data_IF_238507591013
#
_entry.id   IF_238507591013
#
_cell.length_a   1.000
_cell.length_b   1.000
_cell.length_c   1.000
_cell.angle_alpha   90.00
_cell.angle_beta   90.00
_cell.angle_gamma   90.00
#
_symmetry.space_group_name_H-M   'P 1'
#
loop_
_entity.id
_entity.type
_entity.pdbx_description
1 polymer ?
#
# COMPACT_ATOMS: atom_id res chain seq x y z
N UNK A 1 13.63 40.41 -23.24
CA UNK A 1 13.52 39.14 -23.55
C UNK A 1 12.98 38.12 -22.14
N UNK A 2 12.79 38.47 -21.04
CA UNK A 2 13.10 37.97 -20.16
C UNK A 2 11.60 37.43 -19.36
N UNK A 3 11.07 38.43 -20.01
CA UNK A 3 9.68 38.20 -19.32
C UNK A 3 8.55 37.20 -20.66
N UNK A 4 8.81 37.20 -21.67
CA UNK A 4 8.24 36.06 -22.72
C UNK A 4 8.56 34.28 -21.89
N UNK A 5 10.62 34.41 -21.73
CA UNK A 5 10.63 33.12 -21.58
C UNK A 5 9.91 32.86 -19.71
N UNK A 6 9.68 33.68 -18.99
CA UNK A 6 8.97 33.41 -17.80
C UNK A 6 7.76 32.81 -17.79
N UNK A 7 6.72 34.20 -19.09
CA UNK A 7 5.55 33.33 -19.05
C UNK A 7 5.26 31.70 -19.93
N UNK A 8 6.15 31.58 -20.92
CA UNK A 8 5.85 30.08 -21.17
C UNK A 8 6.62 29.02 -20.34
N UNK A 9 7.47 29.63 -19.41
CA UNK A 9 7.69 28.55 -18.06
C UNK A 9 6.70 28.15 -17.20
N UNK A 10 6.02 29.24 -16.58
CA UNK A 10 5.00 29.27 -16.38
C UNK A 10 3.42 28.69 -17.24
N UNK A 11 3.39 29.08 -18.15
CA UNK A 11 2.19 28.13 -18.90
C UNK A 11 2.44 26.81 -19.15
N UNK A 12 3.76 26.35 -19.22
CA UNK A 12 4.13 24.58 -19.28
C UNK A 12 3.72 24.07 -18.01
N UNK A 13 4.43 25.02 -16.96
CA UNK A 13 4.08 24.36 -15.41
C UNK A 13 3.16 23.98 -15.21
N UNK A 14 1.81 24.70 -15.29
CA UNK A 14 0.16 25.06 -15.24
C UNK A 14 -0.54 23.43 -16.50
N UNK A 15 0.48 23.63 -17.33
CA UNK A 15 -0.22 22.57 -18.26
C UNK A 15 0.47 20.95 -17.72
N UNK A 16 1.33 21.13 -17.26
CA UNK A 16 2.10 19.67 -16.30
C UNK A 16 1.18 18.99 -15.06
N UNK A 17 1.01 20.40 -14.47
CA UNK A 17 0.29 19.88 -12.91
C UNK A 17 -1.08 19.49 -13.99
N UNK A 18 -1.88 20.31 -14.61
CA UNK A 18 -3.29 19.66 -14.79
C UNK A 18 -3.32 18.46 -15.33
N UNK A 19 -2.62 18.10 -16.18
CA UNK A 19 -2.38 16.63 -16.80
C UNK A 19 -2.18 15.93 -15.74
N UNK A 20 -0.87 15.86 -14.49
CA UNK A 20 -0.69 15.46 -13.18
C UNK A 20 -2.19 14.84 -12.39
N UNK A 21 -2.96 16.41 -12.30
CA UNK A 21 -4.16 15.81 -11.42
C UNK A 21 -5.24 14.87 -12.39
N UNK A 22 -5.49 15.54 -13.64
CA UNK A 22 -5.89 14.28 -14.61
C UNK A 22 -5.90 13.19 -14.27
N UNK A 23 -4.45 12.68 -14.32
CA UNK A 23 -3.85 11.59 -14.77
C UNK A 23 -4.43 10.62 -12.85
N UNK A 24 -3.93 11.52 -12.12
CA UNK A 24 -4.61 10.65 -10.57
C UNK A 24 -5.69 10.26 -10.19
N UNK A 25 -6.61 11.16 -10.93
CA UNK A 25 -7.94 11.32 -10.81
C UNK A 25 -8.67 10.15 -11.75
N UNK A 26 -7.69 9.88 -13.15
CA UNK A 26 -8.14 8.48 -13.55
C UNK A 26 -8.07 7.61 -13.31
N UNK A 27 -6.56 7.24 -12.40
CA UNK A 27 -5.88 5.78 -12.01
C UNK A 27 -6.71 6.08 -10.34
N UNK A 28 -7.02 7.09 -9.58
CA UNK A 28 -8.21 6.60 -8.64
C UNK A 28 -9.20 6.08 -8.79
N UNK A 29 -10.17 6.77 -9.92
CA UNK A 29 -11.07 5.88 -10.24
C UNK A 29 -11.49 4.74 -10.72
N UNK A 30 -10.04 4.55 -11.60
CA UNK A 30 -9.85 3.27 -12.20
C UNK A 30 -9.32 1.77 -10.86
N UNK A 31 -9.03 1.96 -10.22
CA UNK A 31 -8.61 1.92 -8.54
C UNK A 31 -10.34 0.98 -7.86
N UNK A 32 -10.77 2.59 -7.50
CA UNK A 32 -12.02 2.62 -7.27
C UNK A 32 -12.95 1.74 -7.85
N UNK A 33 -13.03 1.60 -9.47
CA UNK A 33 -14.13 1.12 -10.36
C UNK A 33 -14.03 -0.90 -9.92
N UNK A 34 -12.40 -0.82 -9.87
CA UNK A 34 -11.88 -2.65 -9.86
C UNK A 34 -12.61 -2.63 -8.24
N UNK A 35 -11.89 -2.07 -7.18
CA UNK A 35 -12.54 -2.73 -6.13
C UNK A 35 -14.04 -2.54 -5.75
N UNK A 36 -14.63 -1.31 -6.31
CA UNK A 36 -16.56 -1.77 -5.92
C UNK A 36 -16.78 -2.98 -7.02
N UNK A 37 -16.59 -3.10 -8.42
CA UNK A 37 -16.96 -4.07 -9.08
C UNK A 37 -16.26 -5.24 -8.09
N UNK A 38 -15.49 -5.24 -7.67
CA UNK A 38 -15.15 -6.89 -7.16
C UNK A 38 -15.85 -7.16 -6.04
N UNK A 39 -15.94 -5.73 -4.91
CA UNK A 39 -16.81 -5.91 -3.70
C UNK A 39 -18.57 -6.17 -4.25
N UNK A 40 -19.08 -5.97 -5.39
CA UNK A 40 -20.46 -5.73 -5.72
C UNK A 40 -20.94 -7.23 -6.25
N UNK A 41 -19.44 -8.28 -6.86
CA UNK A 41 -20.07 -9.31 -7.61
C UNK A 41 -20.07 -10.44 -6.42
N UNK A 42 -19.51 -10.66 -4.73
CA UNK A 42 -20.47 -11.39 -4.12
C UNK A 42 -20.01 -12.85 -4.01
N UNK A 43 -21.30 -13.46 -4.12
CA UNK A 43 -21.09 -15.00 -4.25
C UNK A 43 -20.41 -15.12 -6.08
N UNK A 44 -21.46 -14.48 -6.65
CA UNK A 44 -20.76 -14.75 -8.16
C UNK A 44 -19.93 -14.81 -9.35
N UNK A 45 -18.94 -14.41 -8.04
CA UNK A 45 -17.35 -14.70 -8.35
C UNK A 45 -16.91 -15.95 -7.90
N UNK A 46 -17.65 -16.59 -7.34
CA UNK A 46 -17.42 -18.06 -6.51
C UNK A 46 -18.23 -19.19 -6.78
N UNK A 47 -19.13 -18.34 -7.73
CA UNK A 47 -20.24 -19.53 -8.02
C UNK A 47 -19.56 -20.83 -9.58
N UNK A 48 -19.64 -21.78 -9.28
CA UNK A 48 -19.23 -23.30 -10.21
C UNK A 48 -19.97 -23.47 -11.45
N UNK A 49 -19.71 -23.35 -12.52
CA UNK A 49 -20.44 -24.79 -13.33
C UNK A 49 -19.29 -25.22 -14.26
N UNK A 50 -19.79 -27.15 -13.33
CA UNK A 50 -19.03 -27.94 -13.93
C UNK A 50 -19.42 -28.11 -15.85
N UNK A 51 -20.36 -27.61 -16.15
CA UNK A 51 -20.02 -27.63 -17.72
C UNK A 51 -19.39 -26.97 -18.40
N UNK A 52 -18.59 -26.05 -17.84
CA UNK A 52 -18.07 -24.36 -18.41
C UNK A 52 -16.43 -24.97 -18.15
N UNK A 53 -15.95 -26.14 -17.97
CA UNK A 53 -14.84 -26.26 -16.94
C UNK A 53 -13.51 -25.99 -17.92
N UNK A 54 -12.57 -25.30 -17.73
CA UNK A 54 -11.25 -24.77 -18.76
C UNK A 54 -11.57 -24.41 -19.89
N UNK A 55 -12.63 -23.38 -20.17
CA UNK A 55 -12.45 -22.69 -21.40
C UNK A 55 -11.52 -21.63 -21.29
N UNK A 56 -11.39 -21.65 -22.60
CA UNK A 56 -9.75 -20.56 -23.34
C UNK A 56 -10.54 -19.29 -22.91
N UNK A 57 -10.16 -17.93 -22.84
CA UNK A 57 -10.57 -16.74 -23.20
C UNK A 57 -11.72 -16.76 -24.48
N UNK A 58 -13.03 -16.19 -24.16
CA UNK A 58 -13.69 -15.98 -24.56
C UNK A 58 -14.23 -14.84 -24.81
N UNK A 59 -15.41 -14.44 -25.67
CA UNK A 59 -16.41 -13.27 -25.30
C UNK A 59 -17.17 -13.22 -24.05
N UNK A 60 -17.90 -14.33 -23.78
CA UNK A 60 -18.41 -14.56 -22.28
C UNK A 60 -17.57 -14.18 -21.42
N UNK A 61 -16.62 -14.80 -21.55
CA UNK A 61 -15.27 -15.24 -20.33
C UNK A 61 -14.03 -14.95 -20.77
N UNK A 62 -14.01 -13.46 -20.39
CA UNK A 62 -12.85 -12.58 -21.45
C UNK A 62 -11.30 -13.10 -20.63
N UNK A 63 -11.34 -13.60 -19.21
CA UNK A 63 -9.95 -14.29 -18.97
C UNK A 63 -10.24 -15.58 -18.63
N UNK A 64 -11.03 -16.52 -19.39
CA UNK A 64 -11.83 -18.00 -19.48
C UNK A 64 -12.35 -18.67 -17.88
N UNK A 65 -12.27 -19.65 -18.31
CA UNK A 65 -12.92 -19.97 -16.99
C UNK A 65 -12.04 -21.26 -15.99
N UNK A 66 -11.88 -21.42 -14.72
CA UNK A 66 -11.13 -22.43 -14.57
C UNK A 66 -12.00 -23.73 -14.42
N UNK A 67 -11.14 -24.58 -13.26
CA UNK A 67 -11.43 -26.28 -13.67
C UNK A 67 -12.64 -26.49 -12.60
N UNK A 68 -13.14 -25.20 -11.77
CA UNK A 68 -14.47 -25.75 -11.16
C UNK A 68 -15.39 -25.00 -12.19
N UNK A 69 -15.02 -24.07 -14.01
CA UNK A 69 -16.18 -23.46 -14.18
C UNK A 69 -16.16 -22.09 -14.03
N UNK A 70 -15.18 -21.16 -12.83
CA UNK A 70 -15.35 -20.20 -12.28
C UNK A 70 -15.10 -19.17 -13.28
N UNK A 71 -15.78 -18.29 -13.41
CA UNK A 71 -15.38 -17.03 -14.53
C UNK A 71 -14.02 -16.28 -13.90
N UNK A 72 -12.64 -16.29 -14.47
CA UNK A 72 -11.40 -15.82 -14.11
C UNK A 72 -11.53 -14.29 -14.29
N UNK A 73 -12.38 -13.68 -14.70
CA UNK A 73 -12.82 -11.94 -14.73
C UNK A 73 -13.10 -11.84 -13.51
N UNK A 74 -14.15 -12.29 -13.21
CA UNK A 74 -15.04 -11.96 -11.74
C UNK A 74 -14.06 -12.55 -10.99
N UNK A 75 -13.43 -13.70 -10.35
CA UNK A 75 -12.57 -14.13 -9.63
C UNK A 75 -11.55 -13.47 -9.35
N UNK A 76 -11.11 -12.74 -10.36
CA UNK A 76 -9.98 -11.34 -10.45
C UNK A 76 -10.11 -10.27 -9.77
N UNK A 77 -10.96 -9.59 -10.14
CA UNK A 77 -11.71 -8.58 -9.82
C UNK A 77 -12.48 -8.88 -8.14
N UNK A 78 -12.66 -9.47 -8.21
CA UNK A 78 -13.00 -9.83 -6.32
C UNK A 78 -11.52 -10.28 -5.55
N UNK A 79 -10.88 -11.15 -6.13
CA UNK A 79 -9.37 -11.14 -5.29
C UNK A 79 -8.70 -10.13 -5.19
N UNK A 80 -8.77 -9.05 -6.55
CA UNK A 80 -7.90 -7.92 -6.37
C UNK A 80 -8.98 -6.76 -5.24
N UNK A 81 -9.90 -6.45 -5.37
CA UNK A 81 -10.98 -6.16 -4.27
C UNK A 81 -10.21 -6.60 -2.98
N UNK A 82 -10.46 -7.82 -2.63
CA UNK A 82 -9.67 -8.39 -1.13
C UNK A 82 -8.24 -8.19 -0.86
N UNK A 83 -7.41 -7.94 -1.29
CA UNK A 83 -5.90 -7.83 -1.17
C UNK A 83 -5.93 -6.28 -1.39
N UNK A 84 -6.70 -5.52 -2.20
CA UNK A 84 -6.69 -4.02 -1.78
C UNK A 84 -7.36 -3.52 -0.49
N UNK A 85 -8.36 -4.25 -0.04
CA UNK A 85 -8.91 -3.94 1.29
C UNK A 85 -7.74 -4.24 2.34
N UNK A 86 -6.99 -5.24 2.27
CA UNK A 86 -6.17 -6.34 3.45
C UNK A 86 -5.01 -4.47 2.96
N UNK A 87 -4.14 -4.37 2.00
CA UNK A 87 -3.47 -3.51 1.56
C UNK A 87 -3.23 -2.43 2.82
N UNK A 88 -4.94 -2.00 2.17
CA UNK A 88 -5.23 -0.53 2.86
C UNK A 88 -5.11 -0.76 4.19
N UNK A 89 -5.59 -1.36 4.92
CA UNK A 89 -5.97 -1.25 6.03
C UNK A 89 -4.77 -1.88 7.00
N UNK A 90 -3.67 -2.46 6.61
CA UNK A 90 -2.95 -2.69 7.12
C UNK A 90 -1.85 -1.91 6.76
N UNK A 91 -1.83 -0.76 5.61
CA UNK A 91 -0.67 0.36 5.60
C UNK A 91 -1.09 1.29 6.63
N UNK A 92 -2.54 1.38 6.84
CA UNK A 92 -3.25 2.40 7.60
C UNK A 92 -2.97 2.18 8.86
N UNK A 93 -2.99 0.95 9.49
CA UNK A 93 -2.30 0.48 10.88
C UNK A 93 -0.81 0.77 10.80
N UNK A 94 0.17 0.07 10.38
CA UNK A 94 1.19 0.48 9.77
C UNK A 94 2.05 1.76 10.10
N UNK A 95 1.13 2.65 8.91
CA UNK A 95 1.50 4.36 9.31
C UNK A 95 0.78 4.89 10.89
N UNK A 96 0.15 4.53 11.13
CA UNK A 96 -0.62 4.51 12.65
C UNK A 96 0.63 4.50 13.77
N UNK A 97 1.01 2.96 13.83
CA UNK A 97 1.76 2.92 14.21
C UNK A 97 3.64 3.14 14.25
N UNK A 98 3.96 3.37 12.99
CA UNK A 98 5.05 3.92 12.62
C UNK A 98 5.26 6.33 13.03
N UNK A 99 3.56 6.43 13.31
CA UNK A 99 4.14 7.68 13.52
C UNK A 99 3.62 8.01 15.33
N UNK A 100 2.87 6.76 15.83
CA UNK A 100 2.83 6.65 17.68
C UNK A 100 4.58 6.72 17.77
N UNK A 101 4.82 5.63 17.54
CA UNK A 101 6.37 5.33 18.06
C UNK A 101 7.31 5.92 17.56
N UNK A 102 7.26 6.57 16.51
CA UNK A 102 8.09 7.66 15.98
C UNK A 102 8.29 8.69 17.00
N UNK A 103 6.78 9.27 17.34
CA UNK A 103 6.49 10.24 17.78
C UNK A 103 6.98 9.97 19.51
N UNK A 104 6.84 8.88 20.14
CA UNK A 104 7.02 8.44 21.36
C UNK A 104 9.03 8.49 21.92
N UNK A 105 9.05 8.27 20.87
CA UNK A 105 11.20 8.13 20.52
C UNK A 105 11.61 9.30 20.54
N UNK A 106 10.80 10.76 19.84
CA UNK A 106 11.49 11.79 20.12
C UNK A 106 10.74 12.93 21.37
N UNK A 107 9.51 12.58 21.85
CA UNK A 107 9.15 12.78 22.89
C UNK A 107 9.24 12.63 24.21
N UNK A 108 9.34 11.51 24.55
CA UNK A 108 9.37 10.97 25.73
C UNK A 108 10.67 10.15 26.44
N UNK A 109 11.71 10.99 25.38
CA UNK A 109 13.63 10.86 25.68
C UNK A 109 14.27 9.52 25.50
N UNK A 110 15.75 9.91 25.71
CA UNK A 110 16.52 9.05 25.27
C UNK A 110 16.48 7.53 25.49
N UNK A 111 15.59 7.15 26.64
CA UNK A 111 15.19 5.74 26.80
C UNK A 111 13.92 5.55 25.75
N UNK A 112 13.09 5.96 25.60
CA UNK A 112 12.34 5.66 24.44
C UNK A 112 12.72 5.75 23.32
N UNK A 113 13.46 6.88 22.87
CA UNK A 113 14.51 6.31 21.49
C UNK A 113 15.33 5.36 21.13
N UNK A 114 16.30 4.93 22.27
CA UNK A 114 17.14 3.82 22.54
C UNK A 114 16.00 2.51 22.46
N UNK A 115 14.72 2.13 22.97
CA UNK A 115 14.11 1.26 22.99
C UNK A 115 13.26 1.29 21.19
N UNK A 116 12.62 2.10 20.88
CA UNK A 116 12.39 2.21 19.37
C UNK A 116 13.23 1.58 18.51
N UNK A 117 14.27 2.10 18.53
CA UNK A 117 15.53 1.59 17.62
C UNK A 117 15.57 0.54 17.31
N UNK A 118 16.09 0.34 18.83
CA UNK A 118 16.54 -1.37 19.46
C UNK A 118 15.41 -2.25 17.85
N UNK A 119 13.80 -2.18 18.32
CA UNK A 119 12.56 -2.50 18.05
C UNK A 119 12.30 -2.59 16.68
N UNK A 120 13.05 -1.34 16.06
CA UNK A 120 13.04 -1.27 14.69
C UNK A 120 14.42 -2.02 13.84
N UNK A 121 15.55 -1.88 14.93
CA UNK A 121 16.34 -2.82 14.49
C UNK A 121 16.04 -4.47 14.38
N UNK A 122 15.82 -5.03 15.30
CA UNK A 122 15.19 -6.50 15.27
C UNK A 122 13.86 -6.65 14.36
N UNK A 123 13.19 -5.89 14.19
CA UNK A 123 12.04 -6.30 13.00
C UNK A 123 12.87 -6.14 11.46
N UNK A 124 13.85 -5.16 11.17
CA UNK A 124 14.58 -5.90 10.22
C UNK A 124 15.52 -6.43 9.70
N UNK A 125 16.14 -6.63 11.04
CA UNK A 125 17.10 -8.27 11.23
C UNK A 125 16.48 -9.56 10.64
N UNK A 126 14.93 -9.35 10.94
CA UNK A 126 15.10 -10.43 10.48
C UNK A 126 14.24 -10.24 8.93
N UNK A 127 14.60 -11.70 8.03
CA UNK A 127 14.56 -11.52 6.38
C UNK A 127 12.80 -11.32 6.43
N UNK A 128 11.85 -9.85 6.30
CA UNK A 128 10.93 -9.60 6.16
C UNK A 128 9.58 -10.98 6.11
N UNK A 129 9.49 -11.60 4.48
CA UNK A 129 8.56 -12.74 4.46
C UNK A 129 8.68 -13.41 5.45
N UNK A 130 9.89 -14.22 6.25
CA UNK A 130 9.70 -14.92 7.10
C UNK A 130 8.99 -14.54 8.49
N UNK A 131 9.74 -13.59 8.63
CA UNK A 131 8.19 -12.28 10.00
C UNK A 131 7.33 -12.79 9.61
N UNK A 132 6.48 -11.79 8.75
CA UNK A 132 5.34 -12.24 8.23
C UNK A 132 4.93 -13.09 7.86
N UNK A 133 5.30 -14.51 7.58
CA UNK A 133 4.61 -15.88 7.63
C UNK A 133 4.64 -16.09 8.75
N UNK A 134 5.71 -16.28 10.01
CA UNK A 134 5.29 -16.53 11.43
C UNK A 134 3.94 -15.83 11.92
N UNK A 135 4.07 -14.19 11.79
CA UNK A 135 3.20 -13.92 12.51
C UNK A 135 1.54 -13.81 12.23
N UNK A 136 1.93 -13.98 10.59
CA UNK A 136 -0.22 -14.35 10.26
C UNK A 136 -0.04 -16.09 10.65
N UNK A 137 0.93 -17.35 10.94
CA UNK A 137 0.41 -18.10 11.18
C UNK A 137 0.44 -18.54 12.68
N UNK A 138 1.08 -17.47 13.54
CA UNK A 138 0.43 -17.88 14.73
C UNK A 138 -0.96 -17.06 15.45
N UNK A 139 -1.14 -16.11 14.68
CA UNK A 139 -2.48 -15.05 14.66
C UNK A 139 -3.34 -15.79 13.79
N UNK A 140 -3.32 -17.25 13.23
CA UNK A 140 -4.38 -17.95 13.11
C UNK A 140 -4.74 -17.96 11.42
N UNK A 141 -3.49 -17.84 10.49
CA UNK A 141 -3.81 -17.16 9.13
C UNK A 141 -5.38 -16.47 8.47
N UNK A 142 -5.76 -16.45 7.37
CA UNK A 142 -6.71 -15.58 7.15
C UNK A 142 -6.85 -14.47 7.30
N UNK A 143 -7.85 -14.13 6.73
CA UNK A 143 -7.86 -12.21 6.57
C UNK A 143 -6.98 -11.47 7.59
N UNK A 144 -7.19 -11.77 9.26
CA UNK A 144 -6.56 -10.95 9.92
C UNK A 144 -5.57 -11.33 10.24
N UNK A 145 -5.21 -12.54 10.45
CA UNK A 145 -3.12 -12.58 10.30
C UNK A 145 -3.18 -12.12 9.08
N UNK A 146 -3.18 -12.37 8.20
CA UNK A 146 -2.85 -11.62 6.96
C UNK A 146 -2.50 -10.20 7.19
N UNK A 147 -3.17 -9.33 7.18
CA UNK A 147 -3.75 -7.98 7.76
C UNK A 147 -2.70 -7.64 8.80
N UNK A 148 -2.97 -8.53 9.95
CA UNK A 148 -1.72 -8.08 10.88
C UNK A 148 -0.90 -8.71 10.81
N UNK A 149 0.22 -9.32 10.27
CA UNK A 149 1.20 -9.79 9.44
C UNK A 149 1.87 -8.84 9.13
N UNK A 150 1.25 -8.33 7.97
CA UNK A 150 1.80 -7.07 7.21
C UNK A 150 1.93 -5.66 7.81
N UNK A 151 0.75 -5.56 8.50
CA UNK A 151 1.16 -4.27 9.57
C UNK A 151 1.59 -4.05 10.42
N UNK A 152 2.18 -5.38 11.12
CA UNK A 152 3.32 -5.38 12.31
C UNK A 152 4.46 -5.20 11.93
N UNK A 153 4.88 -5.86 10.23
CA UNK A 153 6.18 -5.84 10.18
C UNK A 153 6.33 -4.41 8.70
N UNK A 154 5.48 -3.75 8.52
CA UNK A 154 5.85 -2.71 7.67
C UNK A 154 6.32 -1.38 8.26
N UNK A 155 5.47 -1.23 9.70
CA UNK A 155 5.99 0.26 10.40
C UNK A 155 7.33 0.74 10.48
N UNK A 156 8.47 -0.19 10.35
CA UNK A 156 9.61 0.29 11.10
C UNK A 156 10.17 1.01 10.23
N UNK A 157 10.58 0.94 8.85
CA UNK A 157 10.94 1.79 7.65
C UNK A 157 10.10 3.13 7.85
N UNK A 158 9.03 3.07 7.80
CA UNK A 158 8.27 4.57 7.34
C UNK A 158 8.72 4.58 9.06
N UNK A 159 8.93 4.45 10.39
CA UNK A 159 8.83 5.25 11.90
C UNK A 159 10.50 5.64 11.96
N UNK A 160 11.03 4.94 11.02
CA UNK A 160 12.67 5.64 11.00
C UNK A 160 12.73 7.16 10.36
N UNK A 161 12.01 7.49 9.25
CA UNK A 161 11.90 8.33 8.40
C UNK A 161 11.43 8.99 9.21
N UNK A 162 10.05 9.29 9.92
CA UNK A 162 9.24 9.95 10.24
C UNK A 162 10.16 10.20 11.91
N UNK A 163 10.79 9.32 12.36
CA UNK A 163 11.91 9.87 13.44
C UNK A 163 12.50 10.94 13.61
N UNK A 164 13.53 9.99 12.40
CA UNK A 164 14.85 11.70 12.14
C UNK A 164 14.10 13.17 11.70
N UNK A 165 12.99 12.85 10.54
CA UNK A 165 12.41 14.21 10.36
C UNK A 165 12.36 15.24 11.71
N UNK A 166 11.25 14.37 12.57
CA UNK A 166 11.16 14.92 13.51
C UNK A 166 12.23 15.31 14.72
N UNK A 167 13.50 14.86 14.99
CA UNK A 167 14.60 14.94 14.99
C UNK A 167 15.11 16.07 14.76
N UNK A 168 15.10 16.21 13.22
CA UNK A 168 15.67 17.36 12.74
C UNK A 168 15.02 19.05 13.19
N UNK A 169 13.34 18.36 12.92
CA UNK A 169 12.93 19.70 13.76
C UNK A 169 13.09 20.16 15.11
N UNK A 170 13.21 18.81 15.78
CA UNK A 170 13.76 19.79 17.80
C UNK A 170 14.18 20.23 17.65
N UNK A 171 15.85 20.01 16.64
CA UNK A 171 17.03 20.92 16.70
C UNK A 171 16.64 22.15 16.09
N UNK A 172 15.70 22.82 15.31
CA UNK A 172 15.22 23.79 15.16
C UNK A 172 15.25 25.30 15.40
N UNK A 173 15.57 26.18 15.32
CA UNK A 173 15.29 27.78 16.17
C UNK A 173 14.32 27.88 16.50
N UNK A 174 13.21 27.51 15.71
CA UNK A 174 11.90 28.41 16.42
C UNK A 174 11.37 27.50 17.04
N UNK A 175 11.63 26.28 17.08
CA UNK A 175 10.83 25.49 18.09
C UNK A 175 11.98 25.40 19.78
N UNK A 176 13.61 26.18 19.34
CA UNK A 176 13.94 26.26 20.67
C UNK A 176 13.22 27.55 21.07
N UNK A 177 12.94 28.40 20.55
CA UNK A 177 12.25 29.76 21.03
C UNK A 177 10.94 29.41 21.42
N UNK A 178 10.33 28.52 21.00
CA UNK A 178 8.94 28.08 21.58
C UNK A 178 9.32 27.48 22.83
N UNK A 179 10.29 26.78 23.24
CA UNK A 179 10.58 25.93 24.53
C UNK A 179 10.79 27.39 25.40
N UNK A 180 11.78 28.43 25.24
CA UNK A 180 11.89 29.41 25.76
C UNK A 180 11.14 30.16 26.13
N UNK A 181 9.93 30.38 25.43
CA UNK A 181 8.66 30.87 25.31
C UNK A 181 7.75 30.18 26.34
N UNK A 182 8.13 29.07 27.86
CA UNK A 182 7.94 28.40 28.32
C UNK A 182 6.39 27.64 27.96
N UNK A 183 6.44 27.10 26.54
CA UNK A 183 5.86 25.97 25.98
C UNK A 183 5.97 24.45 25.90
N UNK A 184 4.54 23.69 26.36
CA UNK A 184 4.86 22.59 26.74
C UNK A 184 5.52 21.68 25.47
N UNK A 185 6.05 20.48 25.82
CA UNK A 185 6.43 19.62 24.80
C UNK A 185 5.42 18.99 24.02
N UNK A 186 4.18 19.08 24.50
CA UNK A 186 2.90 18.77 24.25
C UNK A 186 2.54 19.78 23.09
N UNK A 187 2.45 21.00 23.80
CA UNK A 187 1.70 21.99 23.03
C UNK A 187 2.83 22.28 21.44
N UNK A 188 3.73 22.25 21.81
CA UNK A 188 4.98 22.08 20.78
C UNK A 188 4.95 20.67 19.51
N UNK A 189 4.66 19.70 20.53
CA UNK A 189 4.49 18.16 19.30
C UNK A 189 2.69 18.59 18.70
N UNK A 190 1.83 19.19 19.40
CA UNK A 190 0.59 19.11 18.64
C UNK A 190 0.54 20.33 17.51
N UNK A 191 1.16 21.21 17.63
CA UNK A 191 1.10 22.66 16.80
C UNK A 191 2.21 23.09 16.10
N UNK A 192 3.48 22.25 16.41
CA UNK A 192 4.30 22.68 14.68
C UNK A 192 4.98 21.18 14.55
N UNK A 193 5.34 20.05 15.38
CA UNK A 193 6.18 19.10 14.80
C UNK A 193 4.97 18.15 13.77
N UNK A 194 3.47 17.82 14.47
CA UNK A 194 2.60 17.10 14.10
C UNK A 194 2.01 17.57 12.32
N UNK A 195 1.48 18.32 12.37
CA UNK A 195 1.42 19.06 10.59
C UNK A 195 2.50 19.31 9.79
N UNK A 196 3.52 18.91 10.06
CA UNK A 196 4.76 19.39 9.17
C UNK A 196 4.80 17.11 9.08
N UNK A 197 4.81 16.99 9.74
CA UNK A 197 4.83 15.70 9.49
C UNK A 197 4.16 15.02 8.99
N UNK A 198 2.83 15.35 9.05
CA UNK A 198 1.82 14.67 8.23
C UNK A 198 1.91 14.84 6.72
N UNK A 199 2.23 15.61 5.82
CA UNK A 199 2.50 15.11 4.33
C UNK A 199 3.42 13.77 4.16
N UNK A 200 4.48 13.89 5.22
CA UNK A 200 5.51 12.90 4.93
C UNK A 200 4.78 11.49 5.10
N UNK A 201 3.87 11.56 6.41
CA UNK A 201 3.39 10.30 6.71
C UNK A 201 2.17 10.06 5.40
N UNK A 202 1.77 10.75 5.25
CA UNK A 202 1.02 10.76 3.77
C UNK A 202 1.82 10.27 2.50
N UNK A 203 2.17 10.85 2.36
CA UNK A 203 3.45 10.00 1.37
C UNK A 203 3.76 8.78 1.32
N UNK A 204 4.38 8.76 2.66
CA UNK A 204 4.67 7.12 3.06
C UNK A 204 3.77 5.94 3.44
N UNK A 205 2.37 6.45 3.59
CA UNK A 205 1.76 5.44 3.51
C UNK A 205 1.31 5.04 2.44
N UNK A 206 1.14 6.44 0.81
CA UNK A 206 1.30 5.80 -0.07
C UNK A 206 2.44 5.10 -0.61
N UNK A 207 3.12 4.77 -0.29
CA UNK A 207 4.27 4.09 -1.14
C UNK A 207 4.63 3.00 -0.61
N UNK A 208 4.09 2.53 0.88
CA UNK A 208 4.21 1.51 1.74
C UNK A 208 2.68 0.27 1.33
N UNK A 209 1.54 1.09 0.86
CA UNK A 209 0.58 0.24 0.08
C UNK A 209 0.90 -0.61 -1.26
N UNK A 210 1.57 -0.53 -2.09
CA UNK A 210 2.18 -1.36 -3.00
C UNK A 210 2.82 -2.47 -2.68
N UNK A 211 3.72 -2.11 -1.44
CA UNK A 211 4.16 -3.05 -1.05
C UNK A 211 3.43 -4.47 -0.40
N UNK A 212 2.47 -3.63 0.68
CA UNK A 212 1.50 -4.48 1.68
C UNK A 212 0.44 -5.42 0.84
N UNK A 213 0.58 -5.20 -0.39
CA UNK A 213 -0.66 -5.69 -1.26
C UNK A 213 0.28 -7.23 -1.84
N UNK A 214 1.47 -6.38 -2.48
CA UNK A 214 2.77 -7.96 -2.82
C UNK A 214 2.71 -9.12 -1.66
N UNK A 215 3.20 -8.59 -0.40
CA UNK A 215 3.45 -8.88 0.51
C UNK A 215 2.21 -9.99 0.75
N UNK A 216 1.26 -9.41 1.22
CA UNK A 216 -0.14 -10.30 1.38
C UNK A 216 -0.24 -11.01 -0.23
N UNK A 217 -0.15 -10.86 -1.03
CA UNK A 217 -0.10 -11.86 -2.33
C UNK A 217 0.76 -12.75 -2.20
N UNK A 218 2.02 -12.71 -1.61
CA UNK A 218 2.86 -13.38 -1.74
C UNK A 218 2.73 -14.38 -0.56
N UNK A 219 2.23 -14.15 0.71
CA UNK A 219 2.26 -14.70 2.15
C UNK A 219 0.64 -15.98 1.77
N UNK A 220 0.17 -15.15 0.72
CA UNK A 220 -1.67 -15.92 0.47
C UNK A 220 -1.15 -17.23 -0.64
N UNK A 221 -0.04 -16.68 -1.89
CA UNK A 221 0.56 -17.49 -3.04
C UNK A 221 1.27 -18.83 -1.89
N UNK A 222 1.96 -18.36 -0.94
CA UNK A 222 3.25 -19.68 -0.07
C UNK A 222 1.61 -20.59 0.82
N UNK A 223 0.50 -20.11 0.44
CA UNK A 223 -0.44 -21.35 1.95
C UNK A 223 -0.42 -20.70 3.05
N UNK A 224 0.38 -19.45 3.34
CA UNK A 224 -0.04 -18.67 4.51
C UNK A 224 -1.06 -17.94 4.75
N UNK A 225 -1.65 -17.44 3.82
CA UNK A 225 -2.42 -16.19 3.61
C UNK A 225 -4.25 -16.89 4.34
N UNK A 226 -4.99 -16.19 2.90
CA UNK A 226 -6.03 -16.30 3.00
C UNK A 226 -6.78 -17.78 2.41
N UNK A 227 -7.94 -18.22 2.96
CA UNK A 227 -8.40 -20.02 2.60
C UNK A 227 -8.71 -19.55 1.30
N UNK A 228 -9.18 -20.97 0.65
CA UNK A 228 -9.25 -20.77 -1.11
C UNK A 228 -11.07 -20.71 -1.28
N UNK A 229 -11.94 -20.55 0.24
CA UNK A 229 -13.19 -19.90 -0.34
C UNK A 229 -13.28 -18.81 -0.35
N UNK A 230 -12.22 -17.89 0.08
CA UNK A 230 -11.92 -16.16 -0.33
C UNK A 230 -11.59 -15.80 -1.08
N UNK A 231 -11.75 -15.50 -2.39
CA UNK A 231 -10.54 -15.35 -3.24
C UNK A 231 -9.66 -14.00 -2.63
N UNK A 232 -8.43 -14.05 -3.01
CA UNK A 232 -7.99 -12.93 -3.03
C UNK A 232 -6.40 -13.11 -4.22
N UNK A 233 -5.39 -12.41 -4.60
CA UNK A 233 -5.02 -12.35 -5.52
C UNK A 233 -3.42 -13.38 -5.94
N UNK A 234 -3.26 -13.52 -4.52
CA UNK A 234 -2.53 -14.66 -3.96
C UNK A 234 -2.90 -15.82 -4.04
N UNK A 235 -4.22 -16.35 -3.84
CA UNK A 235 -4.61 -17.56 -3.62
C UNK A 235 -4.91 -18.13 -5.22
N UNK A 236 -5.45 -16.83 -6.04
CA UNK A 236 -6.02 -17.10 -7.54
C UNK A 236 -4.61 -17.62 -7.88
N UNK A 237 -3.64 -17.03 -7.88
CA UNK A 237 -2.29 -17.23 -8.64
C UNK A 237 -1.92 -18.40 -8.06
N UNK A 238 -1.64 -19.16 -6.73
CA UNK A 238 -1.46 -19.88 -5.99
C UNK A 238 -1.91 -21.21 -6.91
N UNK A 239 -3.42 -21.74 -7.10
CA UNK A 239 -4.75 -22.49 -7.63
C UNK A 239 -3.86 -22.49 -8.93
N UNK A 240 -3.52 -21.27 -10.03
CA UNK A 240 -3.15 -21.54 -11.26
C UNK A 240 -1.89 -22.18 -11.80
N UNK A 241 -0.69 -22.20 -10.98
CA UNK A 241 -0.18 -22.73 -11.00
C UNK A 241 0.78 -24.25 -11.27
N UNK A 242 -1.14 -25.02 -10.35
CA UNK A 242 -1.16 -26.32 -10.89
C UNK A 242 -1.23 -26.70 -12.20
N UNK A 243 -1.62 -25.73 -12.63
CA UNK A 243 -2.21 -25.66 -14.30
C UNK A 243 -1.34 -25.48 -15.31
N UNK A 244 -0.46 -24.93 -15.25
CA UNK A 244 0.07 -24.05 -16.08
C UNK A 244 1.00 -24.96 -16.85
N UNK A 245 1.58 -26.59 -16.38
CA UNK A 245 1.93 -27.53 -16.93
C UNK A 245 0.88 -27.93 -18.05
N UNK A 246 -0.61 -27.91 -18.03
CA UNK A 246 -1.43 -28.54 -18.79
C UNK A 246 -1.86 -27.28 -19.66
N UNK A 247 -1.13 -26.47 -20.31
CA UNK A 247 -1.02 -25.17 -21.23
C UNK A 247 -2.08 -24.19 -20.73
N UNK A 248 -3.11 -24.41 -19.74
CA UNK A 248 -4.11 -22.89 -19.32
C UNK A 248 -3.60 -21.98 -18.64
N UNK A 249 -2.45 -21.44 -19.50
CA UNK A 249 -1.31 -20.38 -19.16
C UNK A 249 -2.63 -18.75 -18.65
N UNK A 250 -3.44 -18.99 -19.44
CA UNK A 250 -4.44 -17.43 -19.08
C UNK A 250 -5.25 -17.52 -17.10
N UNK A 251 -4.77 -18.92 -16.65
CA UNK A 251 -5.36 -18.79 -15.18
C UNK A 251 -4.72 -17.59 -14.31
N UNK A 252 -2.98 -17.84 -14.85
CA UNK A 252 -2.30 -17.52 -14.09
C UNK A 252 -1.80 -16.01 -14.68
N UNK A 253 -1.84 -15.96 -15.92
CA UNK A 253 -1.37 -14.63 -16.93
C UNK A 253 -2.31 -13.39 -16.58
N UNK A 254 -3.59 -13.72 -16.32
CA UNK A 254 -4.37 -12.56 -16.27
C UNK A 254 -4.72 -11.79 -14.88
N UNK A 255 -4.47 -12.73 -13.92
CA UNK A 255 -4.87 -12.34 -12.46
C UNK A 255 -3.27 -11.95 -12.41
N UNK A 256 -2.03 -12.25 -12.68
CA UNK A 256 -0.58 -11.50 -12.66
C UNK A 256 -0.50 -10.32 -13.42
N UNK A 257 -1.01 -10.39 -14.26
CA UNK A 257 -1.30 -8.60 -14.90
C UNK A 257 -1.68 -7.93 -14.28
N UNK A 258 -3.09 -8.50 -14.07
CA UNK A 258 -4.03 -7.46 -12.91
C UNK A 258 -3.52 -6.97 -11.86
N UNK A 259 -2.62 -7.73 -11.11
CA UNK A 259 -2.08 -7.80 -9.58
C UNK A 259 -0.64 -6.35 -10.17
N UNK A 260 -0.20 -6.48 -11.37
CA UNK A 260 1.03 -5.72 -11.54
C UNK A 260 0.82 -4.59 -11.93
N UNK A 261 -0.87 -4.57 -12.70
CA UNK A 261 -1.37 -2.88 -12.91
C UNK A 261 -1.74 -2.09 -11.71
N UNK A 262 -2.32 -2.77 -10.81
CA UNK A 262 -3.11 -1.86 -10.03
C UNK A 262 -1.17 -1.78 -8.46
N UNK A 263 -0.35 -2.69 -8.48
CA UNK A 263 0.52 -2.09 -8.10
C UNK A 263 1.72 -1.13 -8.72
N UNK A 264 1.55 -1.29 -10.07
CA UNK A 264 2.22 0.13 -10.76
C UNK A 264 1.34 1.69 -10.60
N UNK A 265 0.10 1.04 -10.75
CA UNK A 265 -0.62 2.41 -10.80
C UNK A 265 -0.58 3.04 -9.10
N UNK A 266 -0.78 2.29 -8.39
CA UNK A 266 -0.41 2.75 -6.81
C UNK A 266 0.75 3.58 -6.46
N UNK A 267 2.33 2.43 -6.93
CA UNK A 267 3.18 3.45 -7.04
C UNK A 267 3.52 4.42 -7.83
N UNK A 268 2.58 4.59 -9.17
CA UNK A 268 3.18 6.04 -9.40
C UNK A 268 2.12 6.75 -9.34
N UNK A 269 0.45 6.52 -8.44
CA UNK A 269 -0.36 7.88 -7.72
C UNK A 269 0.60 8.16 -6.40
N UNK A 270 2.03 7.47 -5.70
CA UNK A 270 2.51 7.44 -4.44
C UNK A 270 3.65 8.38 -5.02
N UNK A 271 4.26 8.37 -5.59
CA UNK A 271 5.14 8.51 -6.13
C UNK A 271 4.52 10.48 -6.87
N UNK A 272 4.01 10.34 -7.63
CA UNK A 272 3.27 11.93 -8.26
C UNK A 272 2.40 12.53 -6.66
N UNK A 273 1.82 12.13 -6.04
CA UNK A 273 1.99 12.93 -4.40
C UNK A 273 2.64 13.20 -3.63
N UNK A 274 3.78 12.45 -3.74
CA UNK A 274 5.04 12.67 -3.24
C UNK A 274 5.43 13.93 -3.39
N UNK A 275 5.66 13.72 -4.99
CA UNK A 275 6.39 14.88 -6.10
C UNK A 275 5.71 16.25 -5.42
N UNK A 276 4.43 16.20 -5.51
CA UNK A 276 3.05 17.48 -4.90
C UNK A 276 3.31 17.78 -4.15
N UNK A 277 3.50 17.39 -2.83
CA UNK A 277 3.88 17.13 -1.83
C UNK A 277 5.36 18.04 -1.05
N UNK A 278 6.16 17.56 -1.77
CA UNK A 278 7.62 18.15 -1.34
C UNK A 278 7.68 19.74 -1.76
N UNK A 279 8.47 20.34 -0.95
CA UNK A 279 8.68 22.08 -1.18
C UNK A 279 9.39 22.29 -2.05
N UNK A 280 10.26 21.84 -3.00
CA UNK A 280 10.70 21.59 -4.16
C UNK A 280 9.75 21.88 -5.55
N UNK A 281 8.45 20.79 -5.30
CA UNK A 281 7.34 20.92 -6.02
C UNK A 281 6.96 22.28 -6.09
N UNK A 282 6.71 23.09 -5.20
CA UNK A 282 5.92 24.08 -4.71
C UNK A 282 6.57 25.26 -5.54
N UNK A 283 7.71 25.23 -6.03
CA UNK A 283 8.36 26.46 -6.88
C UNK A 283 8.55 25.85 -8.13
N UNK A 284 8.20 25.26 -9.26
CA UNK A 284 8.32 25.15 -10.32
C UNK A 284 6.71 24.86 -10.58
#
# INVERSE_FOLDING_TARGET
MDKRKKEHARAGGKNMRRQTYFWLLCAVLFLFMVTAAGALLGERAVATDFSRKNLTPCIPYLFGTDWMGRDMLARTLKGLSTSIFIGILASVVSALMALLLGTAAVVLGRFADTAVTWLIDLMLGVPHIVLLILISYALGKGFWGVTLGVALTHWPGLCRVLRAEMLQMKESVYLSIARQLGKSPWHIAKTHIFPQILPQLFAGLLVMFPHAILHEASVTFLGFGLSPEKPAIGMILSESMAYLSTGKWWLALFPGLSLVLVVVLFDRIGSRVRTLLSPAGAQE
#
